data_IF_458213840247
#
_entry.id   IF_458213840247
#
_cell.length_a   1.000
_cell.length_b   1.000
_cell.length_c   1.000
_cell.angle_alpha   90.00
_cell.angle_beta   90.00
_cell.angle_gamma   90.00
#
_symmetry.space_group_name_H-M   'P 1'
#
loop_
_entity.id
_entity.type
_entity.pdbx_description
1 polymer ?
#
# COMPACT_ATOMS: atom_id res chain seq x y z
N UNK A 1 3.25 -14.53 -3.43
CA UNK A 1 2.09 -13.64 -3.60
C UNK A 1 0.96 -13.79 -2.95
N UNK A 2 0.80 -13.52 -1.79
CA UNK A 2 -0.66 -13.56 -1.03
C UNK A 2 -1.68 -12.57 -1.17
N UNK A 3 -2.72 -12.41 -2.00
CA UNK A 3 -3.55 -11.53 -2.23
C UNK A 3 -4.38 -11.06 -0.69
N UNK A 4 -4.18 -10.13 -0.26
CA UNK A 4 -5.28 -10.36 0.99
C UNK A 4 -6.44 -9.93 0.48
N UNK A 5 -7.79 -10.39 0.99
CA UNK A 5 -9.10 -10.24 0.63
C UNK A 5 -9.88 -8.83 1.00
N UNK A 6 -10.38 -7.88 0.15
CA UNK A 6 -11.41 -6.99 0.64
C UNK A 6 -11.36 -5.78 1.77
N UNK A 7 -10.79 -4.74 0.74
CA UNK A 7 -11.18 -3.33 1.65
C UNK A 7 -12.08 -2.42 0.29
N UNK A 8 -13.14 -1.98 0.90
CA UNK A 8 -14.15 -1.65 0.33
C UNK A 8 -14.01 -0.76 -0.90
N UNK A 9 -14.48 -1.25 -2.40
CA UNK A 9 -14.47 -0.21 -3.31
C UNK A 9 -15.58 1.11 -3.09
N UNK A 10 -15.69 1.25 -1.90
CA UNK A 10 -16.99 2.40 -2.00
C UNK A 10 -16.67 3.86 -2.49
N UNK A 11 -15.16 4.15 -3.07
CA UNK A 11 -14.69 5.20 -3.94
C UNK A 11 -15.34 5.92 -4.54
N UNK A 12 -16.06 4.74 -5.82
CA UNK A 12 -16.00 5.79 -7.16
C UNK A 12 -17.24 5.06 -7.75
N UNK A 13 -18.87 4.93 -6.95
CA UNK A 13 -19.70 4.86 -7.76
C UNK A 13 -20.53 5.75 -8.58
N UNK A 14 -19.93 7.32 -8.53
CA UNK A 14 -20.30 8.39 -9.03
C UNK A 14 -19.80 8.27 -10.55
N UNK A 15 -19.66 7.75 -11.10
CA UNK A 15 -18.74 7.80 -12.54
C UNK A 15 -18.93 6.23 -13.11
N UNK A 16 -19.94 6.26 -13.97
CA UNK A 16 -20.96 4.23 -14.13
C UNK A 16 -19.37 3.68 -14.86
N UNK A 17 -19.46 2.06 -15.23
CA UNK A 17 -19.08 1.34 -15.54
C UNK A 17 -17.77 1.53 -16.51
N UNK A 18 -17.42 2.23 -17.20
CA UNK A 18 -16.15 2.64 -18.19
C UNK A 18 -15.32 3.66 -17.14
N UNK A 19 -15.78 4.69 -16.28
CA UNK A 19 -14.73 5.09 -15.26
C UNK A 19 -13.96 4.01 -14.52
N UNK A 20 -14.68 3.17 -13.75
CA UNK A 20 -13.71 1.92 -13.05
C UNK A 20 -13.16 0.92 -14.23
N UNK A 21 -13.37 1.04 -15.05
CA UNK A 21 -12.55 0.30 -16.21
C UNK A 21 -11.07 0.75 -16.40
N UNK A 22 -10.95 2.02 -16.70
CA UNK A 22 -9.98 3.00 -16.98
C UNK A 22 -9.19 3.18 -16.27
N UNK A 23 -9.82 3.35 -14.67
CA UNK A 23 -8.51 2.96 -13.38
C UNK A 23 -7.91 2.22 -13.38
N UNK A 24 -9.07 0.64 -13.50
CA UNK A 24 -8.23 -0.56 -13.43
C UNK A 24 -7.27 -0.81 -14.57
N UNK A 25 -7.09 -0.50 -15.10
CA UNK A 25 -6.25 -0.93 -16.87
C UNK A 25 -5.08 -0.03 -16.71
N UNK A 26 -5.47 1.05 -15.96
CA UNK A 26 -3.82 2.27 -15.78
C UNK A 26 -3.52 1.91 -14.46
N UNK A 27 -4.32 1.51 -13.07
CA UNK A 27 -3.36 1.05 -12.05
C UNK A 27 -2.26 -0.61 -12.88
N UNK A 28 -2.82 -1.43 -13.76
CA UNK A 28 -2.32 -2.41 -14.32
C UNK A 28 -1.05 -2.04 -15.06
N UNK A 29 -1.06 -0.88 -15.73
CA UNK A 29 0.27 -1.06 -16.21
C UNK A 29 1.34 -0.29 -15.49
N UNK A 30 1.17 0.40 -14.45
CA UNK A 30 2.07 0.97 -13.53
C UNK A 30 2.44 0.05 -12.63
N UNK A 31 1.75 -0.88 -12.24
CA UNK A 31 2.10 -1.75 -11.17
C UNK A 31 2.10 -1.20 -9.42
N UNK A 32 1.16 0.42 -9.77
CA UNK A 32 0.85 0.88 -8.72
C UNK A 32 -0.62 0.54 -7.83
N UNK A 33 -1.12 0.39 -6.41
CA UNK A 33 -2.17 0.29 -5.53
C UNK A 33 -2.44 2.14 -5.23
N UNK A 34 -3.58 1.73 -5.22
CA UNK A 34 -4.22 3.06 -4.52
C UNK A 34 -4.99 2.81 -3.62
N UNK A 35 -4.88 3.24 -2.33
CA UNK A 35 -5.97 2.92 -0.99
C UNK A 35 -6.73 4.07 -0.43
N UNK A 36 -7.56 3.93 -0.41
CA UNK A 36 -8.53 5.35 -0.33
C UNK A 36 -8.98 5.49 0.87
N UNK A 37 -8.69 5.99 2.24
CA UNK A 37 -9.55 6.20 3.64
C UNK A 37 -10.57 7.20 3.59
N UNK A 38 -12.02 6.72 3.10
CA UNK A 38 -12.75 8.09 2.76
C UNK A 38 -12.82 9.15 4.10
N UNK A 39 -13.52 8.12 5.14
CA UNK A 39 -13.86 8.47 6.56
C UNK A 39 -12.92 9.72 7.29
N UNK A 40 -11.61 8.96 6.70
CA UNK A 40 -9.74 9.98 6.89
C UNK A 40 -10.29 10.84 6.63
N UNK A 41 -10.42 11.01 5.27
CA UNK A 41 -9.72 12.36 3.98
C UNK A 41 -8.29 11.57 3.44
N UNK A 42 -8.30 10.89 3.13
CA UNK A 42 -6.45 10.40 2.93
C UNK A 42 -6.73 9.57 1.84
N UNK A 43 -5.62 9.73 1.16
CA UNK A 43 -5.37 8.31 -0.14
C UNK A 43 -3.56 8.27 0.15
N UNK A 44 -3.83 7.02 -0.32
CA UNK A 44 -2.34 6.18 -0.19
C UNK A 44 -1.64 5.53 -1.43
N UNK A 45 -0.97 6.26 -2.14
CA UNK A 45 -0.41 5.79 -3.21
C UNK A 45 0.89 4.87 -3.18
N UNK A 46 1.00 3.68 -3.28
CA UNK A 46 2.06 2.35 -3.13
C UNK A 46 2.72 2.89 -4.62
N UNK A 47 3.66 3.34 -4.44
CA UNK A 47 4.35 3.02 -6.10
C UNK A 47 5.52 1.58 -5.81
N UNK A 48 5.99 0.85 -7.09
CA UNK A 48 6.16 -0.71 -6.78
C UNK A 48 7.82 0.05 -6.96
N UNK A 49 8.92 -0.52 -6.39
CA UNK A 49 10.46 -0.02 -6.86
C UNK A 49 10.66 0.30 -7.52
N UNK A 50 10.16 0.08 -9.01
CA UNK A 50 10.87 0.61 -10.00
C UNK A 50 10.61 2.01 -10.49
N UNK A 51 9.20 2.62 -9.83
CA UNK A 51 8.86 4.21 -10.06
C UNK A 51 9.59 4.90 -8.71
N UNK A 52 10.03 4.24 -7.75
CA UNK A 52 10.18 4.85 -6.29
C UNK A 52 11.27 6.00 -6.59
N UNK A 53 12.21 6.38 -7.69
CA UNK A 53 13.28 6.74 -7.72
C UNK A 53 13.22 7.54 -9.22
N UNK A 54 11.71 7.58 -9.55
CA UNK A 54 11.86 7.96 -11.36
C UNK A 54 10.70 9.05 -10.38
N UNK A 55 11.25 10.05 -11.21
CA UNK A 55 9.70 11.70 -11.56
C UNK A 55 8.31 10.82 -11.28
N UNK A 56 7.46 11.38 -10.52
CA UNK A 56 6.05 11.31 -10.16
C UNK A 56 5.29 11.12 -11.68
N UNK A 57 5.26 9.60 -12.21
CA UNK A 57 4.34 9.38 -13.42
C UNK A 57 3.10 10.87 -13.84
N UNK A 58 2.54 10.87 -14.85
CA UNK A 58 1.85 12.28 -15.34
C UNK A 58 0.64 11.70 -14.20
N UNK A 59 0.22 10.23 -14.31
CA UNK A 59 -0.54 9.31 -13.64
C UNK A 59 -0.85 10.19 -12.36
N UNK A 60 0.06 9.25 -11.42
CA UNK A 60 0.23 10.15 -10.09
C UNK A 60 0.34 11.37 -9.38
N UNK A 61 0.37 12.93 -10.63
CA UNK A 61 0.42 13.75 -10.42
C UNK A 61 -0.89 13.86 -10.79
N UNK A 62 -2.02 13.53 -12.05
CA UNK A 62 -2.92 13.67 -11.97
C UNK A 62 -4.25 13.54 -10.63
N UNK A 63 -3.70 12.23 -9.91
CA UNK A 63 -4.37 11.72 -8.89
C UNK A 63 -3.82 12.66 -7.65
N UNK A 64 -3.03 12.83 -7.62
CA UNK A 64 -2.35 13.82 -6.22
C UNK A 64 -3.46 15.06 -6.42
N UNK A 65 -3.48 15.87 -7.93
CA UNK A 65 -3.91 17.11 -8.03
C UNK A 65 -5.34 16.90 -7.72
N UNK A 66 -6.43 15.92 -8.14
CA UNK A 66 -7.72 15.69 -8.02
C UNK A 66 -8.15 15.51 -6.65
N UNK A 67 -7.21 14.67 -5.48
CA UNK A 67 -7.55 14.19 -4.85
C UNK A 67 -7.07 15.13 -3.40
N UNK A 68 -6.00 16.12 -4.15
CA UNK A 68 -5.84 17.13 -3.56
C UNK A 68 -6.82 18.80 -3.29
N UNK A 69 -7.26 18.45 -4.74
CA UNK A 69 -8.31 19.66 -4.92
C UNK A 69 -10.03 18.84 -4.05
N UNK A 70 -9.68 17.82 -3.67
CA UNK A 70 -10.95 17.33 -3.07
C UNK A 70 -11.17 16.90 -1.69
N UNK A 71 -10.07 18.05 -0.93
CA UNK A 71 -9.43 18.26 0.31
C UNK A 71 -9.30 16.95 0.69
N UNK A 72 -8.52 16.05 0.39
CA UNK A 72 -7.71 14.65 0.70
C UNK A 72 -6.46 15.26 0.91
N UNK A 73 -5.55 14.26 2.38
CA UNK A 73 -4.34 14.48 2.29
C UNK A 73 -3.79 12.81 1.24
N UNK A 74 -2.84 13.37 0.62
CA UNK A 74 -1.68 12.32 -0.05
C UNK A 74 -1.08 12.20 0.65
N UNK A 75 -0.69 10.67 0.51
CA UNK A 75 0.58 10.23 0.96
C UNK A 75 0.94 9.22 -0.06
N UNK A 76 2.27 9.48 -0.65
CA UNK A 76 3.20 8.89 -1.53
C UNK A 76 3.95 7.39 -0.43
N UNK A 77 3.72 6.18 -0.70
CA UNK A 77 4.53 5.36 0.08
C UNK A 77 5.11 4.64 -0.99
N UNK A 78 6.74 4.32 -0.47
CA UNK A 78 7.34 3.88 -1.57
C UNK A 78 7.67 2.48 -0.58
N UNK A 79 8.27 1.23 -1.60
CA UNK A 79 8.36 -0.06 -1.02
C UNK A 79 10.05 0.05 -0.89
N UNK A 80 10.25 0.19 0.50
CA UNK A 80 11.45 0.03 1.07
C UNK A 80 12.63 -0.80 -0.19
N UNK A 81 14.03 -0.62 -0.11
CA UNK A 81 15.02 -1.34 -0.67
C UNK A 81 15.70 -2.77 0.25
N UNK A 82 14.93 -2.96 1.27
CA UNK A 82 15.30 -4.05 1.75
C UNK A 82 14.76 -5.65 1.54
N UNK A 83 15.29 -6.58 1.61
CA UNK A 83 15.23 -7.76 1.58
C UNK A 83 13.90 -8.31 3.00
N UNK A 84 12.37 -8.28 2.35
CA UNK A 84 11.76 -8.21 3.42
C UNK A 84 11.88 -10.03 3.77
N UNK A 85 12.66 -11.00 3.04
CA UNK A 85 12.70 -11.98 3.05
C UNK A 85 13.65 -12.44 3.98
N UNK A 86 14.29 -11.70 4.23
CA UNK A 86 15.92 -11.84 5.57
C UNK A 86 15.05 -10.67 6.87
N UNK A 87 14.48 -9.74 6.63
CA UNK A 87 13.88 -9.00 7.71
C UNK A 87 12.96 -9.94 7.93
N UNK A 88 11.96 -10.66 7.56
CA UNK A 88 10.99 -11.80 8.04
C UNK A 88 11.76 -12.89 9.24
N UNK A 89 12.34 -13.38 8.40
CA UNK A 89 13.06 -14.39 9.02
C UNK A 89 14.21 -13.89 10.46
N UNK A 90 14.75 -13.10 10.42
CA UNK A 90 14.94 -12.48 11.31
C UNK A 90 14.30 -11.80 12.55
N UNK A 91 13.03 -11.39 12.21
CA UNK A 91 11.73 -11.49 12.92
C UNK A 91 11.12 -12.59 13.82
N UNK A 92 11.24 -13.77 12.80
CA UNK A 92 10.82 -15.16 13.19
C UNK A 92 11.76 -15.70 14.15
N UNK A 93 13.27 -15.17 14.03
CA UNK A 93 14.22 -15.56 15.03
C UNK A 93 13.93 -15.18 16.09
N UNK A 94 13.86 -13.79 16.33
CA UNK A 94 14.22 -13.28 17.44
C UNK A 94 12.64 -13.55 18.21
N UNK A 95 11.29 -13.70 18.07
CA UNK A 95 10.53 -14.23 18.43
C UNK A 95 10.42 -16.06 18.72
N UNK A 96 10.67 -16.41 18.42
CA UNK A 96 11.15 -18.17 18.51
C UNK A 96 12.36 -17.51 19.62
N UNK A 97 13.32 -17.33 19.83
CA UNK A 97 14.05 -16.72 20.70
C UNK A 97 13.22 -16.09 22.06
N UNK A 98 12.90 -15.32 22.33
CA UNK A 98 11.59 -14.14 22.66
C UNK A 98 10.75 -15.72 23.39
N UNK A 99 9.90 -16.65 22.96
CA UNK A 99 9.32 -17.41 23.22
C UNK A 99 9.94 -18.64 24.24
N UNK A 100 11.04 -19.07 23.80
CA UNK A 100 12.13 -20.17 24.60
C UNK A 100 12.90 -19.30 25.79
N UNK A 101 12.99 -18.20 25.65
CA UNK A 101 12.94 -17.32 27.05
C UNK A 101 12.10 -16.94 28.14
N UNK A 102 10.66 -17.12 27.61
CA UNK A 102 9.54 -16.75 28.50
C UNK A 102 9.69 -18.32 29.03
N UNK A 103 9.25 -19.39 27.95
CA UNK A 103 9.14 -20.67 28.86
C UNK A 103 10.05 -21.02 29.94
N UNK A 104 11.29 -20.82 29.54
CA UNK A 104 12.39 -20.90 30.68
C UNK A 104 12.03 -20.38 32.20
N UNK A 105 12.02 -19.05 32.08
CA UNK A 105 11.69 -17.92 32.83
C UNK A 105 10.35 -18.61 33.99
N UNK A 106 9.36 -19.61 32.97
CA UNK A 106 8.26 -19.94 33.72
C UNK A 106 8.79 -21.15 34.67
N UNK A 107 9.75 -21.98 34.39
CA UNK A 107 9.69 -23.52 34.98
C UNK A 107 11.00 -22.88 35.91
N UNK A 108 11.51 -21.56 36.44
CA UNK A 108 12.48 -21.50 37.27
C UNK A 108 11.53 -20.72 38.64
#
# INVERSE_FOLDING_TARGET
MHRKPGYEQSGLEEKGAKGKALYNSQQKEHDMDLDIHKDKKIICIWLPKSEADYEPSSFVRAVFSEYKRLGYSVAILKSGTEDLTELTAALLKHNRFLMAKRELSTLS
#
